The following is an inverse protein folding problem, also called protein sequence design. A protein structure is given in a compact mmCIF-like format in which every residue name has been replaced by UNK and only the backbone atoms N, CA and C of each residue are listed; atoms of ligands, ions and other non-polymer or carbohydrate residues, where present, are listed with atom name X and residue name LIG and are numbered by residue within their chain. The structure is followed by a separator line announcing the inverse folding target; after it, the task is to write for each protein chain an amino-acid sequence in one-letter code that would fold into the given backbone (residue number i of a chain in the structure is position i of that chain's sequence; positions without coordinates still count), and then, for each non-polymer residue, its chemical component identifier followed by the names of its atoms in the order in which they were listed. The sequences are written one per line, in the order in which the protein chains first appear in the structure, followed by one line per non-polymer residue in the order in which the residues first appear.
data_IF_263472134644
#
_entry.id   IF_263472134644
#
_cell.length_a   1.000
_cell.length_b   1.000
_cell.length_c   1.000
_cell.angle_alpha   90.00
_cell.angle_beta   90.00
_cell.angle_gamma   90.00
#
_symmetry.space_group_name_H-M   'P 1'
#
loop_
_entity.id
_entity.type
_entity.pdbx_description
1 polymer ?
#
# COMPACT_ATOMS: atom_id res chain seq x y z
N UNK A 1 -15.76 7.01 -8.49
CA UNK A 1 -15.55 8.20 -9.22
C UNK A 1 -13.73 8.20 -9.18
N UNK A 2 -13.26 8.19 -7.50
CA UNK A 2 -11.47 8.12 -7.73
C UNK A 2 -10.88 6.79 -8.50
N UNK A 3 -11.61 5.63 -8.03
CA UNK A 3 -11.35 4.56 -8.84
C UNK A 3 -11.22 4.45 -10.12
N UNK A 4 -12.15 5.23 -11.25
CA UNK A 4 -12.90 4.99 -12.10
C UNK A 4 -11.44 6.22 -13.14
N UNK A 5 -11.14 6.95 -12.15
CA UNK A 5 -10.50 7.93 -12.53
C UNK A 5 -8.98 7.30 -12.56
N UNK A 6 -8.61 6.59 -11.97
CA UNK A 6 -6.94 5.83 -11.22
C UNK A 6 -6.73 4.52 -12.34
N UNK A 7 -8.49 4.06 -13.03
CA UNK A 7 -8.49 2.55 -13.78
C UNK A 7 -6.92 2.65 -14.71
N UNK A 8 -6.91 3.86 -15.20
CA UNK A 8 -5.68 3.15 -16.42
C UNK A 8 -4.44 2.58 -15.20
N UNK A 9 -4.09 2.73 -14.63
CA UNK A 9 -2.99 2.09 -13.78
C UNK A 9 -3.21 0.67 -13.81
N UNK A 10 -4.14 0.67 -13.82
CA UNK A 10 -4.32 -1.49 -13.24
C UNK A 10 -4.83 -1.80 -15.02
N UNK A 11 -5.70 -0.83 -15.57
CA UNK A 11 -5.86 -1.33 -16.97
C UNK A 11 -4.66 -1.60 -18.09
N UNK A 12 -3.79 -0.82 -17.77
CA UNK A 12 -2.50 -0.88 -18.50
C UNK A 12 -1.52 -1.73 -18.01
N UNK A 13 -1.74 -1.80 -16.92
CA UNK A 13 -0.51 -3.26 -16.12
C UNK A 13 -0.82 -4.25 -16.58
N UNK A 14 -1.84 -4.04 -16.62
CA UNK A 14 -2.24 -5.90 -17.04
C UNK A 14 -2.60 -6.26 -17.99
N UNK A 15 -2.42 -5.38 -19.09
CA UNK A 15 -2.16 -5.52 -20.57
C UNK A 15 -0.52 -5.65 -20.73
N UNK A 16 0.17 -4.99 -20.37
CA UNK A 16 1.06 -5.16 -20.35
C UNK A 16 2.06 -6.34 -19.80
N UNK A 17 1.76 -6.80 -18.74
CA UNK A 17 2.44 -7.83 -18.20
C UNK A 17 2.15 -9.35 -19.02
N UNK A 18 0.11 -9.68 -19.47
CA UNK A 18 -0.43 -10.00 -20.22
C UNK A 18 0.92 -9.97 -21.94
N UNK A 19 0.72 -9.26 -22.85
CA UNK A 19 2.05 -9.13 -23.86
C UNK A 19 3.29 -9.53 -23.37
N UNK A 20 3.68 -9.08 -21.84
CA UNK A 20 5.41 -9.67 -21.57
C UNK A 20 5.76 -11.09 -21.07
N UNK A 21 4.93 -11.61 -20.67
CA UNK A 21 4.49 -12.70 -19.52
C UNK A 21 3.82 -13.72 -20.33
N UNK A 22 2.68 -13.88 -21.28
CA UNK A 22 2.05 -14.49 -21.43
C UNK A 22 0.81 -14.96 -20.66
N UNK A 23 0.80 -14.29 -19.14
CA UNK A 23 -0.13 -14.70 -18.31
C UNK A 23 0.08 -13.70 -17.11
N UNK A 24 -1.23 -13.54 -16.19
CA UNK A 24 -1.09 -12.98 -15.22
C UNK A 24 -0.52 -13.19 -14.21
N UNK A 25 -0.31 -11.86 -13.51
CA UNK A 25 0.59 -12.22 -12.46
C UNK A 25 0.48 -13.29 -11.41
N UNK A 26 0.62 -13.73 -10.12
CA UNK A 26 0.74 -14.96 -8.54
C UNK A 26 -0.32 -13.74 -8.01
N UNK A 27 0.60 -12.56 -7.75
CA UNK A 27 0.55 -11.03 -6.70
C UNK A 27 0.19 -10.25 -7.42
N UNK A 28 -0.21 -9.07 -6.95
CA UNK A 28 -0.21 -7.66 -7.67
C UNK A 28 -0.25 -7.00 -5.99
N UNK A 29 0.58 -6.11 -5.76
CA UNK A 29 0.29 -5.22 -5.06
C UNK A 29 0.85 -3.95 -4.94
N UNK A 30 0.35 -2.76 -4.15
CA UNK A 30 0.67 -1.58 -3.92
C UNK A 30 0.37 -1.03 -2.78
N UNK A 31 1.19 0.22 -2.39
CA UNK A 31 1.20 1.09 -1.23
C UNK A 31 -0.75 1.50 -0.75
N UNK A 32 -0.82 1.41 0.31
CA UNK A 32 -2.29 2.10 0.79
C UNK A 32 -1.93 3.16 1.77
N UNK A 33 -2.41 4.19 1.95
CA UNK A 33 -2.79 5.30 2.39
C UNK A 33 -4.36 5.38 2.05
N UNK A 34 -4.60 6.50 1.80
CA UNK A 34 -6.34 6.92 1.15
C UNK A 34 -6.77 5.70 0.08
N UNK A 35 -5.34 5.36 -0.65
CA UNK A 35 -5.24 3.76 -1.33
C UNK A 35 -5.89 4.13 -3.13
N UNK A 36 -5.91 5.43 -3.48
CA UNK A 36 -6.12 5.98 -4.60
C UNK A 36 -5.24 4.79 -5.84
N UNK A 37 -4.04 4.41 -6.07
CA UNK A 37 -3.29 4.40 -6.44
C UNK A 37 -3.54 2.79 -6.53
N UNK A 38 -4.04 2.20 -4.94
CA UNK A 38 -4.13 0.65 -4.78
C UNK A 38 -5.06 0.27 -5.63
N UNK A 39 -6.35 0.97 -5.30
CA UNK A 39 -7.84 0.53 -6.07
C UNK A 39 -8.15 0.71 -7.60
N UNK A 40 -6.60 2.01 -7.97
CA UNK A 40 -6.82 1.95 -9.64
C UNK A 40 -6.38 0.66 -10.26
N UNK A 41 -5.00 0.15 -9.35
CA UNK A 41 -4.05 -1.19 -10.14
C UNK A 41 -5.21 -2.55 -9.52
N UNK A 42 -5.97 -2.34 -8.60
CA UNK A 42 -6.84 -3.82 -7.69
C UNK A 42 -7.37 -4.04 -9.09
N UNK A 43 -8.50 -2.59 -9.25
CA UNK A 43 -9.33 -3.05 -10.12
C UNK A 43 -9.67 -4.08 -11.27
N UNK A 44 -8.71 -4.04 -12.56
CA UNK A 44 -8.25 -4.80 -13.55
C UNK A 44 -8.55 -6.04 -13.11
N UNK A 45 -7.62 -6.71 -11.49
CA UNK A 45 -7.48 -7.92 -11.16
C UNK A 45 -8.22 -8.25 -10.34
N UNK A 46 -9.36 -7.13 -10.16
CA UNK A 46 -10.58 -8.22 -8.98
C UNK A 46 -11.45 -8.94 -9.32
N UNK A 47 -11.72 -9.67 -10.52
CA UNK A 47 -12.27 -10.67 -11.23
C UNK A 47 -11.36 -11.94 -11.58
N UNK A 48 -10.14 -11.71 -10.98
CA UNK A 48 -9.34 -13.03 -11.02
C UNK A 48 -8.97 -13.44 -10.03
N UNK A 49 -9.55 -14.52 -9.41
CA UNK A 49 -9.50 -15.14 -8.04
C UNK A 49 -8.23 -15.86 -7.86
N UNK A 50 -7.44 -16.09 -8.76
CA UNK A 50 -6.35 -16.82 -8.66
C UNK A 50 -4.95 -15.54 -8.67
N UNK A 51 -5.44 -14.85 -8.89
CA UNK A 51 -4.30 -13.44 -8.61
C UNK A 51 -4.84 -13.30 -7.36
N UNK A 52 -3.70 -13.28 -6.36
CA UNK A 52 -3.80 -12.34 -5.04
C UNK A 52 -3.83 -11.16 -4.96
N UNK A 53 -4.20 -10.08 -4.26
CA UNK A 53 -4.04 -8.79 -4.18
C UNK A 53 -3.77 -8.47 -2.75
N UNK A 54 -2.48 -7.58 -2.99
CA UNK A 54 -1.71 -7.07 -1.28
C UNK A 54 -2.02 -5.73 -1.43
N UNK A 55 -2.75 -5.18 -0.17
CA UNK A 55 -2.69 -3.83 -0.03
C UNK A 55 -1.47 -3.49 0.99
N UNK A 56 -0.46 -2.55 1.71
CA UNK A 56 0.57 -2.67 2.25
C UNK A 56 0.39 -1.42 3.00
N UNK A 57 0.18 -1.07 3.98
CA UNK A 57 0.26 -0.06 4.97
C UNK A 57 1.50 0.51 5.56
N UNK A 58 1.21 1.67 6.38
CA UNK A 58 2.58 1.99 7.20
C UNK A 58 2.29 1.61 8.17
N UNK A 59 3.29 0.73 8.91
CA UNK A 59 3.66 0.54 9.91
C UNK A 59 4.27 1.21 11.12
N UNK A 60 4.69 1.82 10.73
CA UNK A 60 5.18 2.88 11.60
C UNK A 60 6.47 2.69 12.30
N UNK A 61 6.10 2.93 13.97
CA UNK A 61 7.09 2.56 14.91
C UNK A 61 6.67 1.36 15.22
N UNK A 62 5.77 0.44 14.61
CA UNK A 62 5.67 -1.10 14.91
C UNK A 62 4.17 -1.19 15.22
N UNK A 63 3.15 -1.84 14.73
CA UNK A 63 1.87 -1.72 14.90
C UNK A 63 1.11 -1.70 17.17
N UNK A 64 2.17 -1.78 17.61
CA UNK A 64 2.02 -2.04 18.91
C UNK A 64 2.10 -0.92 19.61
N UNK A 65 3.02 0.20 18.98
CA UNK A 65 3.68 1.01 19.34
C UNK A 65 2.63 2.35 19.60
N UNK A 66 1.34 1.90 18.62
CA UNK A 66 0.45 2.87 18.65
C UNK A 66 0.44 3.54 18.10
N UNK A 67 1.74 4.02 16.96
CA UNK A 67 2.34 5.17 15.99
C UNK A 67 2.69 4.34 14.69
N UNK A 68 1.43 4.60 14.02
CA UNK A 68 1.53 3.66 12.46
C UNK A 68 0.19 4.66 11.80
N UNK A 69 0.30 3.79 10.76
CA UNK A 69 -0.84 4.73 9.53
C UNK A 69 -1.53 3.54 9.01
N UNK A 70 -2.00 2.19 9.83
CA UNK A 70 -2.62 0.71 9.07
C UNK A 70 -4.11 0.71 9.43
N UNK A 71 -4.92 2.03 8.93
CA UNK A 71 -6.64 1.53 9.33
C UNK A 71 -7.14 0.36 8.87
N UNK A 72 -6.65 -0.25 7.77
CA UNK A 72 -7.47 -1.43 7.24
C UNK A 72 -7.14 -2.88 8.23
N UNK A 73 -5.69 -2.49 8.78
CA UNK A 73 -5.14 -3.86 9.51
C UNK A 73 -5.53 -3.84 10.62
N UNK A 74 -5.30 -2.83 11.49
CA UNK A 74 -6.30 -2.77 12.96
C UNK A 74 -7.21 -1.85 13.13
N UNK A 75 -8.09 -0.80 12.02
CA UNK A 75 -8.44 0.41 12.82
C UNK A 75 -10.39 -0.38 13.01
N UNK A 76 -10.94 0.58 12.93
CA UNK A 76 -12.31 0.26 13.34
C UNK A 76 -13.24 0.35 12.11
N UNK A 77 -14.50 0.25 11.92
CA UNK A 77 -15.42 0.59 11.16
C UNK A 77 -15.82 2.22 11.89
N UNK A 78 -15.44 3.13 10.74
CA UNK A 78 -16.03 4.20 11.54
C UNK A 78 -15.94 5.45 10.46
N UNK A 79 -17.02 6.78 10.78
CA UNK A 79 -16.98 7.64 9.63
C UNK A 79 -15.94 8.77 9.91
N UNK A 80 -14.87 9.02 8.59
CA UNK A 80 -14.28 10.01 8.53
C UNK A 80 -14.23 10.66 6.85
N UNK A 81 -14.80 12.18 7.10
CA UNK A 81 -14.78 12.61 5.67
C UNK A 81 -16.55 12.33 5.36
N UNK A 82 -17.12 12.03 6.11
CA UNK A 82 -18.53 11.50 5.56
C UNK A 82 -18.65 10.24 5.06
N UNK A 83 -17.71 9.81 5.11
CA UNK A 83 -17.87 8.17 4.48
C UNK A 83 -17.58 6.73 5.48
N UNK A 84 -17.86 6.25 5.49
CA UNK A 84 -17.78 4.40 6.17
C UNK A 84 -16.54 3.72 5.76
N UNK A 85 -15.76 3.74 6.11
CA UNK A 85 -14.23 3.13 6.15
C UNK A 85 -13.67 2.51 7.30
N UNK A 86 -12.61 2.02 7.10
CA UNK A 86 -11.45 1.64 8.32
C UNK A 86 -10.72 3.02 8.91
N UNK A 87 -10.96 2.82 10.48
CA UNK A 87 -10.51 4.14 10.75
C UNK A 87 -9.91 3.97 12.33
N UNK A 88 -8.54 4.59 12.40
CA UNK A 88 -7.95 4.68 13.38
C UNK A 88 -8.51 5.32 14.53
N UNK A 89 -9.19 4.65 15.25
CA UNK A 89 -9.97 5.53 16.35
C UNK A 89 -9.82 4.86 18.07
N UNK A 90 -9.65 5.80 18.89
CA UNK A 90 -10.00 5.10 20.07
C UNK A 90 -11.34 4.61 20.59
N UNK A 91 -11.35 4.37 22.11
CA UNK A 91 -12.85 3.79 22.26
C UNK A 91 -13.94 4.45 22.49
N UNK A 92 -13.70 6.00 22.31
CA UNK A 92 -14.83 6.89 22.50
C UNK A 92 -15.21 6.96 20.87
N UNK A 93 -14.57 6.45 19.93
CA UNK A 93 -14.34 6.88 18.51
C UNK A 93 -14.06 8.09 17.94
N UNK A 94 -12.99 8.48 18.63
CA UNK A 94 -12.32 9.74 17.77
C UNK A 94 -11.24 9.38 17.10
N UNK A 95 -10.85 10.00 15.94
CA UNK A 95 -9.63 9.70 15.54
C UNK A 95 -8.37 9.54 16.28
N UNK A 96 -7.55 8.46 16.00
CA UNK A 96 -6.63 8.74 16.52
C UNK A 96 -5.62 9.40 15.54
N UNK A 97 -4.42 10.02 15.96
CA UNK A 97 -3.55 10.94 15.18
C UNK A 97 -2.62 9.33 14.59
N UNK A 98 -2.23 9.16 12.96
CA UNK A 98 -1.71 8.57 12.35
C UNK A 98 -0.23 9.24 12.49
N UNK A 99 0.97 7.22 12.10
CA UNK A 99 2.12 7.99 11.94
C UNK A 99 2.78 7.05 11.24
N UNK A 100 3.69 7.80 9.92
CA UNK A 100 4.35 7.18 9.09
C UNK A 100 5.35 8.02 8.63
N UNK A 101 6.83 7.66 8.40
CA UNK A 101 7.80 8.44 7.74
C UNK A 101 7.51 9.09 6.13
N UNK A 102 6.73 7.82 5.83
CA UNK A 102 5.92 8.29 4.32
C UNK A 102 4.44 8.90 4.44
N UNK A 103 4.73 10.57 3.77
CA UNK A 103 3.46 11.85 4.64
C UNK A 103 2.04 10.95 3.85
N UNK A 104 2.67 10.10 2.56
CA UNK A 104 1.69 9.80 1.77
C UNK A 104 0.47 8.70 2.33
N UNK A 105 1.36 8.39 3.42
CA UNK A 105 0.66 6.98 4.00
C UNK A 105 0.22 7.76 5.35
N UNK A 106 0.62 8.45 6.25
CA UNK A 106 0.12 8.82 7.14
C UNK A 106 -1.17 9.57 7.08
N UNK A 107 -2.05 8.91 7.55
CA UNK A 107 -3.79 8.82 7.46
C UNK A 107 -4.20 8.21 8.30
N UNK A 108 -5.20 8.23 9.03
CA UNK A 108 -5.57 7.29 9.99
C UNK A 108 -6.56 6.44 9.49
N UNK A 109 -7.09 6.94 7.94
CA UNK A 109 -8.41 6.09 7.57
C UNK A 109 -7.91 5.54 5.93
N UNK A 110 -8.99 5.18 5.72
CA UNK A 110 -8.78 4.36 4.28
C UNK A 110 -10.09 4.50 3.26
N UNK A 111 -9.96 4.40 2.07
CA UNK A 111 -11.25 4.51 0.96
C UNK A 111 -12.33 3.46 1.30
N UNK A 112 -13.51 3.91 1.06
CA UNK A 112 -14.75 2.63 1.03
C UNK A 112 -14.44 1.79 0.99
N UNK A 113 -14.27 1.91 -0.36
CA UNK A 113 -13.90 0.75 -1.58
C UNK A 113 -12.78 -0.41 -0.67
N UNK A 114 -11.51 -0.12 -0.47
CA UNK A 114 -10.50 -0.68 0.37
C UNK A 114 -10.75 -1.39 1.58
N UNK A 115 -12.16 -0.85 2.42
CA UNK A 115 -12.47 -1.53 3.87
C UNK A 115 -13.85 -2.44 3.40
N UNK A 116 -14.49 -2.55 2.10
CA UNK A 116 -15.08 -3.80 1.48
C UNK A 116 -14.30 -4.38 1.33
N UNK A 117 -13.15 -4.22 0.08
CA UNK A 117 -12.36 -5.58 -0.29
C UNK A 117 -11.92 -6.23 1.09
N UNK A 118 -11.42 -5.24 2.20
CA UNK A 118 -11.13 -6.35 3.14
C UNK A 118 -12.59 -7.12 3.86
N UNK A 119 -13.24 -6.82 4.19
CA UNK A 119 -14.03 -6.92 4.56
C UNK A 119 -14.57 -8.21 3.94
N UNK A 120 -14.63 -8.84 2.76
CA UNK A 120 -15.62 -9.84 1.93
C UNK A 120 -14.10 -10.27 1.26
N UNK A 121 -12.94 -9.99 1.85
CA UNK A 121 -11.87 -11.26 1.87
C UNK A 121 -11.16 -10.79 0.48
N UNK A 122 -11.58 -10.20 -0.64
CA UNK A 122 -10.63 -10.10 -1.96
C UNK A 122 -9.35 -9.67 -2.20
N UNK A 123 -9.00 -8.30 -1.09
CA UNK A 123 -7.68 -8.08 -0.91
C UNK A 123 -7.13 -8.38 0.69
N UNK A 124 -6.19 -8.56 0.87
CA UNK A 124 -5.39 -8.75 1.74
C UNK A 124 -4.85 -7.35 2.32
N UNK A 125 -4.66 -6.88 3.72
CA UNK A 125 -4.12 -5.87 3.80
C UNK A 125 -3.24 -6.17 5.06
N UNK A 126 -1.93 -5.80 4.58
CA UNK A 126 -0.88 -5.76 5.80
C UNK A 126 0.16 -4.70 6.51
N UNK A 127 1.06 -4.62 6.98
CA UNK A 127 1.35 -3.03 7.50
C UNK A 127 3.10 -3.31 7.42
N UNK A 128 3.75 -2.20 7.25
CA UNK A 128 5.51 -2.84 7.37
C UNK A 128 5.90 -1.23 8.01
N UNK A 129 6.49 -1.85 8.62
CA UNK A 129 7.39 -0.80 9.45
C UNK A 129 8.43 0.14 8.70
N UNK A 130 8.73 1.36 9.39
CA UNK A 130 9.12 2.15 8.05
C UNK A 130 10.09 2.05 8.34
N UNK A 131 11.31 1.47 8.90
CA UNK A 131 12.55 0.78 9.21
C UNK A 131 12.88 0.12 8.37
N UNK A 132 12.07 -1.00 7.81
CA UNK A 132 11.79 -2.17 6.74
C UNK A 132 11.88 -1.07 5.21
N UNK A 133 10.67 -0.16 5.21
CA UNK A 133 10.39 0.31 3.99
C UNK A 133 11.77 1.27 3.70
N UNK A 134 12.79 2.17 4.84
CA UNK A 134 13.67 2.55 4.74
C UNK A 134 15.09 2.06 3.47
N UNK A 135 14.61 0.51 4.30
CA UNK A 135 16.08 -0.26 3.76
C UNK A 135 15.30 -0.89 2.06
N UNK A 136 14.03 -1.04 2.30
CA UNK A 136 13.90 -1.26 0.89
C UNK A 136 14.10 -0.29 -0.52
N UNK A 137 13.63 1.35 0.64
CA UNK A 137 13.94 1.88 -1.04
C UNK A 137 15.76 2.20 -1.01
N UNK A 138 16.72 1.81 -0.32
CA UNK A 138 17.68 2.05 -0.50
C UNK A 138 18.08 0.86 -1.38
N UNK A 139 17.61 -0.45 -1.22
CA UNK A 139 17.53 -1.50 -1.52
C UNK A 139 17.73 -1.48 -2.92
N UNK A 140 16.83 -0.90 -3.24
CA UNK A 140 15.89 -0.52 -4.56
C UNK A 140 16.65 0.19 -5.79
N UNK A 141 17.27 0.63 -4.92
CA UNK A 141 18.44 2.18 -5.64
C UNK A 141 19.75 1.38 -6.14
N UNK A 142 19.80 1.00 -4.96
CA UNK A 142 21.70 0.14 -5.04
C UNK A 142 21.83 -0.99 -6.46
N UNK A 143 20.05 -1.78 -6.88
CA UNK A 143 20.23 -2.79 -7.48
C UNK A 143 19.60 -2.52 -8.80
N UNK A 144 18.66 -1.83 -9.20
CA UNK A 144 18.23 -0.92 -9.86
C UNK A 144 18.38 0.43 -10.78
N UNK A 145 19.03 1.16 -9.75
CA UNK A 145 19.09 2.70 -10.07
C UNK A 145 18.11 3.03 -9.85
N UNK A 146 17.18 3.12 -9.35
CA UNK A 146 15.49 3.24 -9.43
C UNK A 146 15.48 4.09 -8.05
N UNK A 147 15.26 5.44 -7.35
CA UNK A 147 14.95 5.87 -6.04
C UNK A 147 12.85 5.80 -6.20
N UNK A 148 12.68 5.46 -5.65
CA UNK A 148 11.20 5.05 -5.28
C UNK A 148 10.71 5.76 -4.49
N UNK A 149 9.70 6.50 -4.43
CA UNK A 149 9.12 6.70 -3.22
C UNK A 149 9.22 6.31 -1.65
N UNK A 150 9.25 6.69 -0.67
CA UNK A 150 8.60 5.95 0.96
C UNK A 150 7.27 5.20 0.93
N UNK A 151 6.51 5.84 0.31
CA UNK A 151 5.11 5.44 -0.13
C UNK A 151 5.11 3.52 -0.96
N UNK A 152 5.36 3.17 -1.98
CA UNK A 152 5.82 2.15 -2.52
C UNK A 152 6.75 1.58 -2.08
N UNK A 153 7.63 2.23 -1.54
CA UNK A 153 8.73 1.37 -0.59
C UNK A 153 8.22 0.24 0.61
N UNK A 154 7.42 0.44 0.99
CA UNK A 154 6.23 -0.44 1.82
C UNK A 154 5.83 -1.40 1.34
N UNK A 155 5.55 -1.18 0.42
CA UNK A 155 4.97 -2.34 -0.92
C UNK A 155 6.32 -3.44 -1.01
N UNK A 156 7.72 -2.86 -1.39
CA UNK A 156 8.37 -3.19 -1.95
C UNK A 156 9.07 -4.18 -0.85
N UNK A 157 9.22 -3.36 -0.02
CA UNK A 157 9.33 -4.46 1.93
C UNK A 157 9.21 -5.53 2.01
N UNK A 158 7.42 -5.49 2.25
CA UNK A 158 6.23 -6.56 1.97
C UNK A 158 7.24 -7.81 0.69
N UNK A 159 7.05 -7.17 -0.20
CA UNK A 159 7.73 -8.40 -1.16
C UNK A 159 8.99 -9.18 -1.12
N UNK A 160 9.78 -8.47 -0.63
CA UNK A 160 11.46 -8.59 -0.67
C UNK A 160 11.46 -9.75 1.09
N UNK A 161 10.38 -9.57 1.96
CA UNK A 161 10.40 -10.15 3.24
C UNK A 161 9.67 -11.72 3.00
N UNK A 162 8.40 -11.80 2.02
CA UNK A 162 7.30 -12.64 1.12
C UNK A 162 7.94 -13.06 0.20
N UNK A 163 9.46 -13.67 -0.22
CA UNK A 163 9.46 -14.42 -1.55
C UNK A 163 8.71 -15.88 -2.00
N UNK A 164 7.44 -15.45 -2.30
CA UNK A 164 7.21 -16.77 -2.68
C UNK A 164 5.76 -16.81 -4.01
N UNK A 165 5.86 -15.44 -4.93
CA UNK A 165 5.40 -15.50 -6.02
C UNK A 165 6.51 -15.52 -7.30
N UNK A 166 6.09 -16.53 -8.09
CA UNK A 166 7.02 -16.47 -9.17
C UNK A 166 7.06 -15.02 -10.77
N UNK A 167 5.86 -15.00 -10.32
CA UNK A 167 5.66 -13.15 -10.91
C UNK A 167 4.75 -12.70 -10.39
N UNK A 168 5.20 -11.22 -9.76
CA UNK A 168 4.93 -10.68 -8.52
C UNK A 168 4.42 -8.67 -9.55
N UNK A 169 3.29 -8.38 -9.46
CA UNK A 169 2.87 -7.52 -10.51
C UNK A 169 2.71 -6.05 -8.80
N UNK A 170 4.16 -4.97 -8.91
CA UNK A 170 4.23 -4.00 -7.54
C UNK A 170 4.32 -2.78 -8.67
N UNK A 171 3.02 -1.97 -7.96
CA UNK A 171 2.88 -0.65 -8.15
C UNK A 171 3.74 0.34 -7.72
N UNK A 172 4.96 1.07 -8.58
CA UNK A 172 5.71 1.82 -7.83
C UNK A 172 5.38 3.12 -8.00
N UNK A 173 4.24 3.69 -7.44
CA UNK A 173 3.70 5.26 -7.47
C UNK A 173 4.45 6.68 -6.67
N UNK A 174 4.42 7.33 -7.77
CA UNK A 174 5.35 8.35 -7.06
C UNK A 174 7.13 8.47 -7.56
N UNK A 175 7.52 8.89 -7.06
CA UNK A 175 9.02 9.08 -7.17
C UNK A 175 9.85 10.15 -5.98
N UNK A 176 11.06 9.33 -6.17
CA UNK A 176 11.69 9.45 -4.12
C UNK A 176 12.42 10.88 -4.59
N UNK A 177 12.63 11.54 -5.21
CA UNK A 177 13.36 12.34 -4.74
C UNK A 177 12.81 13.48 -3.97
N UNK A 178 11.88 13.43 -3.72
CA UNK A 178 10.79 14.38 -2.60
C UNK A 178 11.18 13.85 -1.22
N UNK A 179 11.63 12.37 -0.87
CA UNK A 179 11.77 11.62 0.24
C UNK A 179 13.44 11.49 0.76
N UNK A 180 14.38 11.79 -0.32
CA UNK A 180 15.69 11.75 -0.10
C UNK A 180 16.37 11.71 1.12
N UNK A 181 15.56 13.05 1.63
CA UNK A 181 16.29 13.82 2.86
C UNK A 181 15.84 13.25 3.92
N UNK A 182 14.97 12.56 3.81
CA UNK A 182 14.25 12.05 5.20
C UNK A 182 14.70 10.64 5.15
N UNK A 183 14.62 9.72 4.16
CA UNK A 183 15.09 8.76 3.86
C UNK A 183 17.30 7.88 4.06
N UNK A 184 17.40 9.73 4.36
CA UNK A 184 18.90 9.45 4.07
C UNK A 184 19.21 9.97 5.72
N UNK A 185 18.41 10.95 6.67
CA UNK A 185 18.46 11.29 7.89
C UNK A 185 17.69 9.91 8.66
N UNK A 186 17.02 9.02 8.58
CA UNK A 186 16.76 7.94 9.10
C UNK A 186 17.63 7.23 9.81
N UNK A 187 18.00 7.15 11.12
CA UNK A 187 18.69 6.04 11.83
C UNK A 187 18.10 5.43 12.40
N UNK A 188 17.10 4.14 11.96
CA UNK A 188 16.15 3.32 12.34
C UNK A 188 17.43 2.23 13.03
#
# INVERSE_FOLDING_TARGET
MVRDLQRPIGDEARAQILAAEGRLPDRVLACVGGGSNAIGTFHAFLGDEQVALYGIEAGGEGLASGRHGAPLTTGARGILHGALSAVLQDDDGQVVEAHSISAGLDYPGSGPEHAYLRDCGRVRYEAIEDRDAVAAFRRLAELEGIIPALEPSHALAWLLANPAGELDLLTLSGRGDKDLAEALAFEG
#
